data_IF_196412526172
#
_entry.id   IF_196412526172
#
_cell.length_a   1.000
_cell.length_b   1.000
_cell.length_c   1.000
_cell.angle_alpha   90.00
_cell.angle_beta   90.00
_cell.angle_gamma   90.00
#
_symmetry.space_group_name_H-M   'P 1'
#
loop_
_entity.id
_entity.type
_entity.pdbx_description
1 polymer ?
#
# COMPACT_ATOMS: atom_id res chain seq x y z
N UNK A 1 -40.05 43.75 33.61
CA UNK A 1 -41.02 44.20 32.67
C UNK A 1 -40.71 42.96 31.56
N UNK A 2 -41.06 41.91 31.10
CA UNK A 2 -40.40 40.89 30.08
C UNK A 2 -40.92 40.88 28.57
N UNK A 3 -40.38 40.93 27.72
CA UNK A 3 -41.45 40.10 26.69
C UNK A 3 -40.78 38.99 26.07
N UNK A 4 -41.35 37.69 26.31
CA UNK A 4 -41.86 36.49 25.89
C UNK A 4 -41.02 36.25 24.26
N UNK A 5 -40.46 34.91 24.08
CA UNK A 5 -40.13 34.28 22.66
C UNK A 5 -39.47 33.46 22.43
N UNK A 6 -39.55 31.98 22.92
CA UNK A 6 -40.39 31.13 22.27
C UNK A 6 -39.10 29.92 21.79
N UNK A 7 -39.44 29.09 21.71
CA UNK A 7 -38.29 28.20 21.03
C UNK A 7 -38.91 27.52 20.06
N UNK A 8 -38.03 27.52 18.67
CA UNK A 8 -38.50 26.49 17.29
C UNK A 8 -37.17 25.93 16.65
N UNK A 9 -37.26 24.76 16.55
CA UNK A 9 -36.69 23.66 15.82
C UNK A 9 -35.65 23.94 14.12
N UNK A 10 -34.56 24.17 14.11
CA UNK A 10 -34.37 23.53 12.78
C UNK A 10 -33.76 22.69 12.31
N UNK A 11 -34.36 21.65 11.55
CA UNK A 11 -34.23 20.53 11.47
C UNK A 11 -33.45 20.94 10.10
N UNK A 12 -32.33 20.00 10.07
CA UNK A 12 -32.12 19.50 8.74
C UNK A 12 -29.85 19.38 8.54
N UNK A 13 -29.94 17.79 8.76
CA UNK A 13 -28.42 17.79 8.40
C UNK A 13 -28.61 17.30 6.86
N UNK A 14 -28.28 18.68 6.01
CA UNK A 14 -28.00 18.58 4.48
C UNK A 14 -26.46 17.72 4.22
N UNK A 15 -26.47 16.47 3.99
CA UNK A 15 -25.77 15.75 3.84
C UNK A 15 -24.74 16.09 2.07
N UNK A 16 -23.78 16.54 2.38
CA UNK A 16 -23.00 16.32 1.00
C UNK A 16 -21.61 16.43 2.36
N UNK A 17 -21.07 14.95 1.62
CA UNK A 17 -19.66 14.82 2.09
C UNK A 17 -18.90 14.89 -0.06
N UNK A 18 -18.59 15.98 -0.61
CA UNK A 18 -18.16 16.55 -1.63
C UNK A 18 -16.91 14.77 -1.57
N UNK A 19 -17.39 13.99 -2.62
CA UNK A 19 -16.93 12.59 -2.89
C UNK A 19 -15.82 13.90 -3.56
N UNK A 20 -14.48 13.76 -3.39
CA UNK A 20 -13.21 14.35 -4.07
C UNK A 20 -13.17 13.28 -4.44
N UNK A 21 -13.09 13.05 -5.96
CA UNK A 21 -12.56 12.05 -6.86
C UNK A 21 -10.80 12.15 -6.98
N UNK A 22 -10.11 11.21 -6.58
CA UNK A 22 -9.10 11.56 -7.46
C UNK A 22 -8.86 10.02 -8.42
N UNK A 23 -8.78 9.43 -9.72
CA UNK A 23 -7.73 9.49 -10.89
C UNK A 23 -7.40 8.27 -10.44
N UNK A 24 -7.37 7.66 -11.49
CA UNK A 24 -6.81 6.15 -12.09
C UNK A 24 -7.19 5.29 -11.56
N UNK A 25 -7.79 4.06 -11.84
CA UNK A 25 -7.99 2.41 -11.22
C UNK A 25 -6.19 2.06 -11.30
N UNK A 26 -5.69 2.46 -10.85
CA UNK A 26 -4.41 1.12 -10.76
C UNK A 26 -5.15 0.38 -10.23
N UNK A 27 -5.11 -0.51 -10.14
CA UNK A 27 -5.82 -2.03 -9.53
C UNK A 27 -4.67 -1.90 -8.27
N UNK A 28 -4.36 -1.88 -7.13
CA UNK A 28 -3.73 -2.28 -6.59
C UNK A 28 -3.98 -3.69 -6.30
N UNK A 29 -3.00 -4.63 -6.18
CA UNK A 29 -2.79 -5.84 -5.49
C UNK A 29 -2.40 -5.27 -4.05
N UNK A 30 -3.50 -6.08 -3.24
CA UNK A 30 -3.22 -6.40 -2.00
C UNK A 30 -2.54 -7.57 -1.82
N UNK A 31 -1.72 -6.57 -0.68
CA UNK A 31 -0.49 -8.35 -0.32
C UNK A 31 0.59 -8.29 -1.11
N UNK A 32 0.71 -8.03 -2.48
CA UNK A 32 1.77 -8.58 -3.05
C UNK A 32 3.12 -8.00 -2.60
N UNK A 33 3.15 -7.43 -1.84
CA UNK A 33 4.92 -6.82 -1.46
C UNK A 33 4.69 -8.09 -0.32
N UNK A 34 3.93 -7.78 0.47
CA UNK A 34 3.87 -8.83 1.75
C UNK A 34 4.57 -10.43 1.04
N UNK A 35 3.82 -10.88 -0.04
CA UNK A 35 4.17 -12.30 -0.34
C UNK A 35 5.58 -12.26 -0.81
N UNK A 36 6.00 -11.01 -1.59
CA UNK A 36 7.11 -11.10 -1.86
C UNK A 36 8.19 -10.98 -0.97
N UNK A 37 7.97 -10.43 -0.05
CA UNK A 37 8.81 -10.22 1.44
C UNK A 37 9.01 -11.88 1.95
N UNK A 38 7.85 -12.37 2.25
CA UNK A 38 8.00 -13.66 2.71
C UNK A 38 8.20 -14.82 1.91
N UNK A 39 8.54 -14.94 0.47
CA UNK A 39 9.30 -15.58 -0.28
C UNK A 39 10.99 -15.40 -0.67
N UNK A 40 11.14 -14.05 -0.01
CA UNK A 40 12.48 -13.89 0.10
C UNK A 40 12.90 -14.04 1.31
N UNK A 41 12.30 -13.85 2.40
CA UNK A 41 12.63 -14.29 3.70
C UNK A 41 12.72 -15.70 4.01
N UNK A 42 11.80 -16.60 3.04
CA UNK A 42 12.05 -17.95 3.06
C UNK A 42 13.45 -18.79 2.90
N UNK A 43 13.36 -18.23 1.30
CA UNK A 43 14.98 -18.06 0.64
C UNK A 43 16.17 -17.80 1.15
N UNK A 44 16.49 -16.86 1.62
CA UNK A 44 17.41 -15.79 1.61
C UNK A 44 17.63 -15.60 3.10
N UNK A 45 16.67 -15.66 3.84
CA UNK A 45 16.34 -15.72 5.20
C UNK A 45 16.46 -13.96 5.65
N UNK A 46 15.99 -13.95 7.28
CA UNK A 46 15.52 -12.65 7.63
C UNK A 46 16.49 -11.42 7.16
N UNK A 47 17.98 -11.98 7.50
CA UNK A 47 19.08 -10.83 7.07
C UNK A 47 18.67 -10.12 6.33
N UNK A 48 18.42 -11.25 4.90
CA UNK A 48 18.25 -10.70 3.68
C UNK A 48 16.67 -8.95 3.49
N UNK A 49 15.75 -10.01 4.41
CA UNK A 49 14.81 -8.88 4.57
C UNK A 49 15.09 -7.13 5.47
N UNK A 50 16.21 -7.16 6.46
CA UNK A 50 16.93 -6.48 7.04
C UNK A 50 17.44 -5.43 6.22
N UNK A 51 18.19 -6.38 5.20
CA UNK A 51 19.36 -5.53 4.41
C UNK A 51 18.62 -4.88 3.39
N UNK A 52 17.32 -5.19 2.83
CA UNK A 52 16.38 -4.72 1.99
C UNK A 52 15.61 -3.45 2.48
N UNK A 53 15.44 -3.48 3.99
CA UNK A 53 14.79 -2.06 4.77
C UNK A 53 15.61 -1.24 4.41
N UNK A 54 17.23 -1.46 4.69
CA UNK A 54 18.28 -0.76 4.72
C UNK A 54 18.41 0.03 3.27
N UNK A 55 18.17 -0.65 2.56
CA UNK A 55 18.97 -0.32 0.83
C UNK A 55 17.15 0.38 0.73
N UNK A 56 15.99 0.17 0.66
CA UNK A 56 15.14 0.69 0.15
C UNK A 56 14.75 2.37 1.27
N UNK A 57 15.01 1.85 2.44
CA UNK A 57 14.02 2.72 3.49
C UNK A 57 13.00 2.38 3.95
N UNK A 58 12.22 1.58 3.55
CA UNK A 58 11.25 1.07 3.69
C UNK A 58 11.21 -0.41 4.41
N UNK A 59 10.04 0.27 5.74
CA UNK A 59 9.99 -0.96 6.89
C UNK A 59 8.77 -1.99 6.11
N UNK A 60 9.22 -3.03 5.62
CA UNK A 60 8.95 -4.22 4.46
C UNK A 60 8.08 -5.11 5.42
N UNK A 61 8.03 -5.10 7.01
CA UNK A 61 7.76 -5.84 8.04
C UNK A 61 6.42 -5.32 8.33
N UNK A 62 6.26 -4.01 8.10
CA UNK A 62 4.91 -3.11 8.14
C UNK A 62 4.05 -3.47 7.39
N UNK A 63 4.04 -4.48 6.28
CA UNK A 63 3.32 -4.55 5.13
C UNK A 63 2.67 -6.18 5.72
N UNK A 64 1.29 -5.85 5.70
CA UNK A 64 0.33 -7.50 5.93
C UNK A 64 0.29 -7.68 5.22
N UNK A 65 -0.60 -9.02 4.70
CA UNK A 65 -1.19 -9.40 3.67
C UNK A 65 -2.52 -8.79 3.52
N UNK A 66 -3.21 -7.53 3.85
CA UNK A 66 -4.09 -6.82 3.77
C UNK A 66 -3.84 -5.50 3.41
N UNK A 67 -2.28 -5.03 3.21
CA UNK A 67 -1.92 -3.58 3.00
C UNK A 67 -2.03 -3.21 1.68
N UNK A 68 -2.47 -2.73 0.87
CA UNK A 68 -2.03 -1.96 -0.56
C UNK A 68 -1.38 -1.66 -0.51
N UNK A 69 -0.62 -2.49 -2.27
CA UNK A 69 0.57 -2.06 -2.32
C UNK A 69 0.53 -0.58 -3.09
N UNK A 70 1.96 -0.19 -2.76
CA UNK A 70 1.70 1.06 -2.94
C UNK A 70 3.13 0.63 -4.46
N UNK A 71 2.46 1.11 -5.66
CA UNK A 71 3.87 1.21 -6.95
C UNK A 71 4.67 1.74 -6.72
N UNK A 72 5.07 3.02 -5.76
CA UNK A 72 6.49 3.78 -5.80
C UNK A 72 7.42 2.33 -4.98
N UNK A 73 6.68 1.66 -3.65
CA UNK A 73 7.16 1.14 -2.90
C UNK A 73 8.12 -0.16 -3.94
N UNK A 74 7.08 -0.22 -4.49
CA UNK A 74 6.97 -1.90 -5.20
C UNK A 74 8.04 -1.89 -6.51
N UNK A 75 8.42 -0.48 -7.30
CA UNK A 75 9.31 0.21 -8.09
C UNK A 75 10.86 -0.06 -6.92
N UNK A 76 10.79 0.92 -5.89
CA UNK A 76 12.04 0.78 -4.71
C UNK A 76 12.24 -0.50 -4.85
N UNK A 77 11.33 -1.59 -4.52
CA UNK A 77 11.57 -2.72 -4.15
C UNK A 77 12.39 -3.13 -5.19
N UNK A 78 11.95 -3.34 -6.21
CA UNK A 78 12.30 -4.16 -7.76
C UNK A 78 14.04 -3.67 -7.86
N UNK A 79 14.04 -2.15 -7.73
CA UNK A 79 15.18 -1.75 -8.21
C UNK A 79 16.46 -2.42 -6.80
N UNK A 80 16.14 -2.08 -6.08
CA UNK A 80 17.18 -2.92 -4.90
C UNK A 80 17.14 -4.47 -4.89
N UNK A 81 16.30 -5.21 -5.22
CA UNK A 81 16.84 -6.02 -5.56
C UNK A 81 17.49 -6.64 -7.19
N UNK A 82 17.20 -5.79 -7.83
CA UNK A 82 18.43 -6.09 -8.87
C UNK A 82 19.47 -6.11 -8.87
N UNK A 83 20.38 -6.03 -8.31
CA UNK A 83 21.60 -5.98 -8.03
C UNK A 83 21.87 -7.37 -6.95
N UNK A 84 20.94 -7.48 -6.19
CA UNK A 84 20.42 -8.86 -5.00
C UNK A 84 20.31 -10.17 -5.65
N UNK A 85 19.24 -10.19 -6.67
CA UNK A 85 18.83 -11.27 -6.81
C UNK A 85 19.75 -11.96 -8.32
N UNK A 86 19.43 -12.96 -8.59
CA UNK A 86 19.77 -13.18 -10.25
C UNK A 86 18.04 -12.90 -10.93
N UNK A 87 18.26 -12.93 -12.38
CA UNK A 87 17.08 -12.74 -12.97
C UNK A 87 16.09 -13.56 -12.88
N UNK A 88 16.48 -14.60 -12.94
CA UNK A 88 15.75 -15.66 -13.00
C UNK A 88 14.74 -15.63 -11.76
N UNK A 89 15.32 -15.16 -10.36
CA UNK A 89 14.32 -14.97 -8.71
C UNK A 89 13.73 -13.74 -8.98
N UNK A 90 14.46 -12.75 -10.03
CA UNK A 90 13.47 -11.45 -10.11
C UNK A 90 12.12 -11.66 -10.75
N UNK A 91 12.32 -12.31 -11.89
CA UNK A 91 11.30 -12.85 -12.65
C UNK A 91 10.15 -13.54 -12.16
N UNK A 92 10.65 -14.52 -10.92
CA UNK A 92 9.74 -15.37 -10.25
C UNK A 92 8.89 -14.30 -9.29
N UNK A 93 9.37 -13.02 -8.90
CA UNK A 93 9.55 -11.99 -8.13
C UNK A 93 8.07 -10.67 -8.63
N UNK A 94 8.49 -10.61 -9.75
CA UNK A 94 7.72 -9.78 -10.64
C UNK A 94 6.38 -9.62 -11.07
N UNK A 95 5.50 -10.77 -11.18
CA UNK A 95 4.02 -11.06 -10.81
C UNK A 95 3.84 -10.96 -10.03
N UNK A 96 4.30 -10.91 -8.59
CA UNK A 96 3.83 -10.53 -7.17
C UNK A 96 3.75 -8.92 -7.19
N UNK A 97 4.72 -8.29 -7.81
CA UNK A 97 4.95 -6.73 -7.21
C UNK A 97 4.35 -6.00 -8.29
N UNK A 98 4.14 -6.47 -9.74
CA UNK A 98 3.18 -6.13 -10.61
C UNK A 98 1.96 -6.76 -10.85
N UNK A 99 1.00 -6.23 -10.01
CA UNK A 99 -0.20 -6.30 -10.47
C UNK A 99 -0.61 -6.95 -12.45
N UNK A 100 -1.88 -7.84 -12.31
CA UNK A 100 -1.60 -8.67 -13.69
C UNK A 100 -2.57 -7.42 -14.12
N UNK A 101 -2.04 -6.46 -15.43
CA UNK A 101 -3.06 -6.00 -16.23
C UNK A 101 -3.72 -7.29 -16.75
N UNK A 102 -4.69 -7.28 -16.20
CA UNK A 102 -6.12 -8.19 -16.84
C UNK A 102 -7.39 -7.51 -17.06
#
# INVERSE_FOLDING_TARGET
>A
MPPSSGPAPSSGPSSTPASGQPRSGVRHTKGGIYQAVRLLDQKHGSFFISRLILVTGVNLRSFDSSSVDDPVIAEKLIKALRPLLSPAELDGLMPLLVAPKL
#
